data_IF_605127324334
#
_entry.id   IF_605127324334
#
_cell.length_a   1.000
_cell.length_b   1.000
_cell.length_c   1.000
_cell.angle_alpha   90.00
_cell.angle_beta   90.00
_cell.angle_gamma   90.00
#
_symmetry.space_group_name_H-M   'P 1'
#
loop_
_entity.id
_entity.type
_entity.pdbx_description
1 polymer ?
#
# COMPACT_ATOMS: atom_id res chain seq x y z
N UNK A 1 -85.08 8.98 11.19
CA UNK A 1 -83.11 9.43 11.06
C UNK A 1 -82.37 8.27 11.56
N UNK A 2 -81.30 7.79 10.69
CA UNK A 2 -80.71 6.46 10.70
C UNK A 2 -79.42 7.08 11.42
N UNK A 3 -79.44 6.25 12.36
CA UNK A 3 -78.02 5.89 13.55
C UNK A 3 -76.87 5.11 12.35
N UNK A 4 -75.80 5.87 12.16
CA UNK A 4 -75.01 4.99 11.76
C UNK A 4 -73.89 4.62 12.88
N UNK A 5 -73.19 3.76 13.49
CA UNK A 5 -72.83 2.34 14.37
C UNK A 5 -70.83 2.90 14.05
N UNK A 6 -70.45 3.46 14.96
CA UNK A 6 -68.56 3.52 14.98
C UNK A 6 -68.05 2.26 14.64
N UNK A 7 -67.31 2.71 13.67
CA UNK A 7 -66.67 1.29 12.59
C UNK A 7 -65.20 1.47 13.66
N UNK A 8 -64.73 0.49 14.13
CA UNK A 8 -63.65 -0.19 14.89
C UNK A 8 -62.37 0.24 13.77
N UNK A 9 -61.66 1.10 14.23
CA UNK A 9 -60.29 1.11 14.02
C UNK A 9 -59.24 0.54 14.58
N UNK A 10 -59.32 -0.70 14.26
CA UNK A 10 -58.14 -1.71 14.94
C UNK A 10 -57.66 -2.33 13.75
N UNK A 11 -55.90 -1.84 13.76
CA UNK A 11 -55.01 -2.72 12.96
C UNK A 11 -54.14 -2.08 12.11
N UNK A 12 -54.04 -0.90 12.90
CA UNK A 12 -52.40 -0.31 12.64
C UNK A 12 -51.64 -1.44 13.73
N UNK A 13 -51.58 -2.29 12.85
CA UNK A 13 -49.82 -2.97 13.76
C UNK A 13 -48.43 -2.04 12.94
N UNK A 14 -48.25 -0.99 14.10
CA UNK A 14 -46.54 -0.19 14.52
C UNK A 14 -45.74 -1.61 14.32
N UNK A 15 -44.98 -2.01 13.21
CA UNK A 15 -44.11 -2.65 12.57
C UNK A 15 -43.00 -1.25 13.38
N UNK A 16 -42.89 -1.14 14.68
CA UNK A 16 -41.71 -0.44 14.89
C UNK A 16 -40.37 -0.51 14.15
N UNK A 17 -40.34 0.07 12.93
CA UNK A 17 -38.51 -0.03 12.33
C UNK A 17 -37.71 -0.57 13.56
N UNK A 18 -36.92 -1.72 13.86
CA UNK A 18 -36.40 -1.92 13.96
C UNK A 18 -35.20 -1.66 13.70
N UNK A 19 -34.97 -0.65 14.72
CA UNK A 19 -33.96 0.14 15.62
C UNK A 19 -32.32 -0.74 15.62
N UNK A 20 -32.03 -1.42 14.51
CA UNK A 20 -30.86 -2.03 14.93
C UNK A 20 -29.75 -0.81 15.90
N UNK A 21 -29.89 -1.05 17.26
CA UNK A 21 -28.90 -0.64 18.24
C UNK A 21 -27.52 -0.63 17.59
N UNK A 22 -27.06 0.55 16.71
CA UNK A 22 -25.60 0.58 16.23
C UNK A 22 -24.78 0.57 17.91
N UNK A 23 -23.70 -0.55 17.56
CA UNK A 23 -23.04 -0.84 18.55
C UNK A 23 -21.58 -0.11 18.08
N UNK A 24 -20.72 0.73 19.68
CA UNK A 24 -19.93 1.81 19.10
C UNK A 24 -18.57 0.63 20.22
N UNK A 25 -17.73 0.75 19.44
CA UNK A 25 -16.57 0.34 20.16
C UNK A 25 -15.05 0.96 20.17
N UNK A 26 -14.73 0.99 21.40
CA UNK A 26 -13.45 1.61 21.56
C UNK A 26 -11.87 1.51 20.80
N UNK A 27 -11.65 2.58 19.76
CA UNK A 27 -10.65 1.65 18.99
C UNK A 27 -9.50 3.02 19.04
N UNK A 28 -8.40 2.71 18.97
CA UNK A 28 -7.06 3.42 19.16
C UNK A 28 -6.49 3.96 17.83
N UNK A 29 -6.88 4.93 17.34
CA UNK A 29 -5.79 5.50 16.51
C UNK A 29 -4.71 6.56 16.61
N UNK A 30 -3.57 6.10 15.91
CA UNK A 30 -2.24 6.94 16.49
C UNK A 30 -2.53 7.10 18.08
N UNK A 31 -2.29 8.24 18.15
CA UNK A 31 -2.71 8.21 20.13
C UNK A 31 -3.63 8.97 20.69
N UNK A 32 -5.12 8.59 19.88
CA UNK A 32 -5.88 8.89 20.14
C UNK A 32 -6.94 7.81 20.49
N UNK A 33 -7.73 7.57 21.23
CA UNK A 33 -9.04 6.85 21.50
C UNK A 33 -10.27 7.39 21.22
N UNK A 34 -10.98 6.56 20.63
CA UNK A 34 -12.23 6.90 19.96
C UNK A 34 -13.41 6.00 19.81
N UNK A 35 -14.36 6.69 20.09
CA UNK A 35 -15.77 5.56 19.79
C UNK A 35 -16.02 5.47 18.46
N UNK A 36 -15.86 4.38 17.64
CA UNK A 36 -16.13 4.14 16.34
C UNK A 36 -17.36 3.18 15.73
N UNK A 37 -18.53 3.14 15.00
CA UNK A 37 -19.56 2.01 15.52
C UNK A 37 -19.15 1.22 14.33
N UNK A 38 -19.73 0.11 15.51
CA UNK A 38 -19.69 -1.06 14.49
C UNK A 38 -20.20 -1.31 13.14
N UNK A 39 -18.85 -2.61 12.13
CA UNK A 39 -18.86 -2.92 10.97
C UNK A 39 -17.85 -1.42 9.94
N UNK A 40 -17.50 -0.92 10.74
CA UNK A 40 -16.16 -0.06 10.12
C UNK A 40 -15.22 -1.11 9.66
N UNK A 41 -14.94 -0.67 8.34
CA UNK A 41 -13.26 -1.30 7.72
C UNK A 41 -12.32 -0.46 7.83
N UNK A 42 -10.98 -0.69 7.77
CA UNK A 42 -9.74 -0.43 7.68
C UNK A 42 -8.98 -0.53 6.46
N UNK A 43 -8.99 0.87 5.82
CA UNK A 43 -8.06 1.11 4.72
C UNK A 43 -6.59 0.37 4.87
N UNK A 44 -5.93 -0.34 4.41
CA UNK A 44 -4.94 -0.98 4.73
C UNK A 44 -4.12 -1.70 3.25
N UNK A 45 -2.92 -1.30 3.56
CA UNK A 45 -1.94 -2.03 1.82
C UNK A 45 -1.85 -3.27 1.94
N UNK A 46 -2.66 -3.66 1.07
CA UNK A 46 -2.85 -5.16 0.76
C UNK A 46 -1.29 -6.07 0.55
N UNK A 47 -1.41 -7.39 1.64
CA UNK A 47 -0.01 -7.75 1.51
C UNK A 47 0.73 -8.39 -0.15
N UNK A 48 -0.76 -8.93 -0.62
CA UNK A 48 -0.21 -9.19 -1.82
C UNK A 48 0.70 -8.32 -3.04
N UNK A 49 0.43 -7.28 -2.86
CA UNK A 49 0.64 -6.24 -3.22
C UNK A 49 2.56 -6.01 -3.37
N UNK A 50 3.04 -6.26 -1.73
CA UNK A 50 4.50 -6.82 -1.59
C UNK A 50 4.96 -8.39 -1.60
N UNK A 51 4.20 -9.33 -1.75
CA UNK A 51 3.94 -10.56 -1.37
C UNK A 51 4.32 -11.33 -2.76
N UNK A 52 3.40 -10.37 -4.17
CA UNK A 52 3.20 -11.09 -5.44
C UNK A 52 2.96 -9.57 -6.44
N UNK A 53 3.89 -8.89 -6.62
CA UNK A 53 3.52 -7.63 -7.00
C UNK A 53 3.47 -7.93 -8.61
N UNK A 54 1.98 -6.48 -9.15
CA UNK A 54 2.01 -6.89 -10.67
C UNK A 54 3.11 -5.74 -11.10
N UNK A 55 3.39 -6.11 -12.40
CA UNK A 55 4.35 -5.91 -13.15
C UNK A 55 3.51 -3.92 -13.43
N UNK A 56 4.50 -3.08 -13.27
CA UNK A 56 4.15 -1.83 -13.22
C UNK A 56 3.85 -1.69 -15.16
N UNK A 57 2.44 -1.35 -15.68
CA UNK A 57 2.11 -1.21 -16.54
C UNK A 57 2.97 0.05 -17.39
N UNK A 58 3.30 -0.13 -18.87
CA UNK A 58 3.98 0.59 -19.74
C UNK A 58 3.05 2.01 -19.79
N UNK A 59 3.25 3.34 -19.21
CA UNK A 59 2.49 4.40 -19.65
C UNK A 59 2.93 5.05 -20.88
N UNK A 60 1.89 5.69 -21.01
CA UNK A 60 2.13 6.26 -22.44
C UNK A 60 3.12 7.27 -23.04
N UNK A 61 4.51 6.48 -23.24
CA UNK A 61 5.52 6.59 -24.28
C UNK A 61 6.72 6.93 -23.14
N UNK A 62 6.96 6.97 -21.62
CA UNK A 62 7.58 7.16 -21.02
C UNK A 62 8.27 5.71 -20.53
N UNK A 63 9.53 5.87 -20.29
CA UNK A 63 10.24 4.81 -19.26
C UNK A 63 9.11 4.44 -18.53
N UNK A 64 8.81 2.94 -18.23
CA UNK A 64 8.60 2.67 -16.41
C UNK A 64 9.89 2.84 -15.48
N UNK A 65 9.42 3.68 -14.48
CA UNK A 65 10.64 4.26 -13.74
C UNK A 65 10.61 2.75 -12.71
N UNK A 66 9.72 2.28 -12.29
CA UNK A 66 10.05 1.35 -11.49
C UNK A 66 8.87 -0.02 -11.50
N UNK A 67 9.29 -1.21 -11.55
CA UNK A 67 9.58 -2.68 -11.74
C UNK A 67 7.88 -3.11 -11.74
N UNK A 68 7.53 -3.03 -10.62
CA UNK A 68 6.52 -2.88 -10.11
C UNK A 68 5.28 -1.79 -9.77
N UNK A 69 4.20 -2.23 -9.81
CA UNK A 69 2.93 -1.52 -9.83
C UNK A 69 3.12 -1.12 -7.34
N UNK A 70 3.57 0.05 -8.37
CA UNK A 70 3.17 0.83 -6.44
C UNK A 70 1.99 0.22 -5.98
N UNK A 71 2.18 -0.35 -4.74
CA UNK A 71 0.79 -0.79 -3.72
C UNK A 71 0.03 0.43 -2.94
N UNK A 72 -1.11 0.65 -3.41
CA UNK A 72 -1.73 1.91 -2.61
C UNK A 72 -2.25 0.89 -1.05
N UNK A 73 -3.43 2.18 -0.43
CA UNK A 73 -4.18 2.01 0.51
C UNK A 73 -5.49 1.29 -0.57
N UNK A 74 -6.27 0.41 0.28
CA UNK A 74 -7.78 -0.44 -0.35
C UNK A 74 -8.66 -0.49 0.73
N UNK A 75 -9.57 -0.76 0.37
CA UNK A 75 -10.52 -1.77 1.16
C UNK A 75 -10.66 -2.96 0.63
N UNK A 76 -10.42 -3.26 -1.22
CA UNK A 76 -10.41 -4.22 -1.17
C UNK A 76 -9.02 -5.39 -1.82
N UNK A 77 -9.20 -6.00 -2.99
CA UNK A 77 -7.98 -7.15 -3.02
C UNK A 77 -7.46 -6.32 -4.40
N UNK A 78 -7.28 -5.42 -4.72
CA UNK A 78 -6.76 -4.51 -5.88
C UNK A 78 -6.08 -3.32 -4.87
N UNK A 79 -4.52 -3.76 -5.52
CA UNK A 79 -3.91 -2.99 -4.54
C UNK A 79 -2.74 -1.76 -5.48
N UNK A 80 -2.68 -1.92 -6.31
CA UNK A 80 -2.58 -1.14 -7.65
C UNK A 80 -2.45 0.73 -7.75
N UNK A 81 -1.90 1.16 -7.27
CA UNK A 81 -2.10 2.37 -7.22
C UNK A 81 -2.17 3.62 -8.35
N UNK A 82 -1.67 2.75 -9.45
CA UNK A 82 -2.57 3.07 -10.71
C UNK A 82 -3.89 2.86 -11.33
N UNK A 83 -5.09 2.05 -10.37
CA UNK A 83 -6.36 1.31 -10.56
C UNK A 83 -6.90 1.80 -9.64
N UNK A 84 -8.40 1.87 -10.56
CA UNK A 84 -9.23 3.01 -9.47
C UNK A 84 -9.54 2.33 -8.16
N UNK A 85 -9.18 1.79 -7.17
CA UNK A 85 -9.58 0.68 -6.60
C UNK A 85 -9.18 1.11 -5.11
N UNK A 86 -7.84 2.55 -5.25
CA UNK A 86 -6.82 2.77 -4.40
C UNK A 86 -7.15 4.11 -4.05
N UNK A 87 -7.45 4.27 -2.33
CA UNK A 87 -8.23 4.84 -1.89
C UNK A 87 -6.86 5.99 -1.42
N UNK A 88 -7.08 7.37 -1.80
CA UNK A 88 -6.17 8.42 -1.57
C UNK A 88 -6.31 8.92 -0.11
N UNK A 89 -5.45 8.07 0.91
CA UNK A 89 -5.86 8.33 2.31
C UNK A 89 -4.38 9.56 2.63
N UNK A 90 -5.45 11.31 2.39
CA UNK A 90 -4.51 12.20 2.36
C UNK A 90 -4.38 12.70 3.73
N UNK A 91 -4.49 11.68 4.67
CA UNK A 91 -3.73 12.17 5.97
C UNK A 91 -3.46 11.09 6.64
N UNK A 92 -3.18 9.64 6.12
CA UNK A 92 -2.80 8.57 7.18
C UNK A 92 -0.98 8.25 7.72
N UNK A 93 -0.56 9.28 6.84
CA UNK A 93 1.44 8.57 7.22
C UNK A 93 0.73 8.63 9.17
N UNK A 94 1.47 7.92 9.56
CA UNK A 94 1.92 7.12 11.22
C UNK A 94 3.44 7.35 10.77
N UNK A 95 3.44 8.13 12.15
CA UNK A 95 5.00 7.98 12.04
C UNK A 95 5.08 7.71 14.17
N UNK A 96 6.10 6.85 14.14
CA UNK A 96 7.19 7.01 15.32
C UNK A 96 8.47 6.86 15.66
N UNK A 97 8.67 8.39 16.38
CA UNK A 97 9.93 8.80 16.09
C UNK A 97 10.08 9.65 14.69
N UNK A 98 11.00 9.22 14.10
CA UNK A 98 11.87 9.46 13.22
C UNK A 98 11.62 8.25 11.61
N UNK A 99 10.82 7.46 12.12
CA UNK A 99 9.96 6.57 11.14
C UNK A 99 8.99 6.53 10.56
N UNK A 100 8.87 6.51 9.50
CA UNK A 100 7.24 6.41 9.08
C UNK A 100 6.68 4.70 9.10
N UNK A 101 5.85 4.56 9.33
CA UNK A 101 5.21 3.07 9.36
C UNK A 101 4.47 2.83 8.54
N UNK A 102 4.13 2.01 7.82
CA UNK A 102 3.23 1.40 7.06
C UNK A 102 2.36 0.11 7.32
N UNK A 103 0.56 -0.02 7.49
CA UNK A 103 0.56 -1.26 8.18
C UNK A 103 -0.03 -2.16 7.05
N UNK A 104 0.24 -3.37 6.56
CA UNK A 104 -0.14 -4.15 5.34
C UNK A 104 -1.93 -4.86 6.34
N UNK A 105 -2.41 -5.29 5.45
CA UNK A 105 -3.17 -6.56 5.82
C UNK A 105 -2.94 -8.01 5.88
N UNK A 106 -3.51 -8.87 6.92
CA UNK A 106 -2.62 -9.88 6.98
C UNK A 106 -2.63 -11.10 6.29
N UNK A 107 -1.40 -11.69 6.04
CA UNK A 107 -1.43 -12.54 5.17
C UNK A 107 -1.76 -13.84 6.18
N UNK A 108 -2.47 -14.64 5.05
CA UNK A 108 -3.16 -15.97 5.53
C UNK A 108 -1.91 -17.03 5.41
N UNK A 109 -0.91 -17.24 5.23
CA UNK A 109 0.21 -18.03 5.39
C UNK A 109 1.55 -17.07 5.49
N UNK A 110 2.92 -17.81 6.14
CA UNK A 110 4.19 -17.54 6.23
C UNK A 110 4.83 -16.80 4.94
N UNK A 111 4.65 -15.10 5.20
CA UNK A 111 5.87 -14.42 3.93
C UNK A 111 6.90 -15.36 3.70
N UNK A 112 7.45 -15.54 2.39
CA UNK A 112 8.78 -15.70 2.03
C UNK A 112 9.29 -14.44 1.91
N UNK A 113 10.01 -14.55 3.20
CA UNK A 113 10.96 -13.74 2.94
C UNK A 113 12.38 -13.59 1.92
N UNK A 114 12.46 -14.94 1.84
CA UNK A 114 13.53 -14.91 0.87
C UNK A 114 12.95 -14.54 -0.94
N UNK A 115 11.86 -14.47 -0.84
CA UNK A 115 10.92 -14.51 -2.31
C UNK A 115 11.13 -13.10 -2.27
N UNK A 116 10.82 -12.43 -1.08
CA UNK A 116 10.46 -10.62 -0.98
C UNK A 116 11.81 -10.00 -1.60
N UNK A 117 12.82 -10.51 -0.95
CA UNK A 117 14.44 -10.14 -1.03
C UNK A 117 14.90 -10.08 -2.28
N UNK A 118 14.45 -11.24 -3.21
CA UNK A 118 14.57 -11.63 -4.56
C UNK A 118 14.29 -10.25 -5.33
N UNK A 119 13.01 -9.83 -5.05
CA UNK A 119 11.85 -8.60 -6.00
C UNK A 119 12.67 -7.64 -5.25
N UNK A 120 12.97 -7.27 -4.26
CA UNK A 120 13.93 -6.03 -3.79
C UNK A 120 15.19 -5.81 -4.87
N UNK A 121 15.76 -7.01 -5.12
CA UNK A 121 16.67 -7.09 -6.06
C UNK A 121 16.56 -6.91 -7.30
N UNK A 122 15.29 -7.80 -8.20
CA UNK A 122 15.42 -7.02 -9.13
C UNK A 122 14.55 -6.07 -9.21
N UNK A 123 14.14 -5.09 -8.94
CA UNK A 123 13.69 -3.79 -8.35
C UNK A 123 14.80 -2.67 -8.85
N UNK A 124 15.44 -2.81 -7.52
CA UNK A 124 16.77 -1.77 -8.08
C UNK A 124 17.41 -1.80 -9.05
N UNK A 125 17.77 -3.60 -9.56
CA UNK A 125 18.13 -3.75 -10.75
C UNK A 125 17.80 -3.17 -12.01
N UNK A 126 16.30 -3.07 -12.11
CA UNK A 126 15.80 -2.33 -12.94
C UNK A 126 15.55 -1.11 -12.80
N UNK A 127 15.70 -0.67 -11.68
CA UNK A 127 16.00 0.76 -11.71
C UNK A 127 17.20 1.24 -12.26
N UNK A 128 18.58 0.71 -12.02
CA UNK A 128 20.02 1.32 -12.28
C UNK A 128 20.12 0.66 -14.54
N UNK A 129 19.06 0.10 -14.63
CA UNK A 129 19.19 -0.25 -15.91
C UNK A 129 17.93 0.79 -15.95
N UNK A 130 17.07 1.20 -16.28
CA UNK A 130 16.54 2.45 -16.19
C UNK A 130 17.54 3.69 -16.58
N UNK A 131 17.96 4.12 -15.45
CA UNK A 131 18.71 5.50 -14.87
C UNK A 131 19.71 5.40 -16.29
N UNK A 132 20.19 4.05 -16.83
CA UNK A 132 21.22 3.75 -18.01
C UNK A 132 20.62 4.56 -19.15
N UNK A 133 19.05 4.04 -19.59
CA UNK A 133 18.72 4.30 -20.33
C UNK A 133 18.47 5.91 -20.77
N UNK A 134 17.95 6.20 -19.17
CA UNK A 134 17.77 7.47 -19.42
C UNK A 134 19.47 8.71 -19.61
N UNK A 135 20.58 8.19 -19.67
CA UNK A 135 21.68 8.74 -19.67
C UNK A 135 21.78 8.95 -21.23
N UNK A 136 21.98 7.35 -21.91
CA UNK A 136 21.60 7.48 -22.93
C UNK A 136 20.59 8.52 -23.93
N UNK A 137 19.44 8.38 -23.52
CA UNK A 137 18.69 8.85 -24.02
C UNK A 137 19.03 10.47 -24.13
N UNK A 138 19.13 10.79 -23.12
CA UNK A 138 19.69 12.29 -22.67
C UNK A 138 21.12 12.75 -23.77
N UNK A 139 22.19 11.78 -23.56
CA UNK A 139 23.01 12.07 -24.59
C UNK A 139 22.23 12.01 -26.25
N UNK A 140 21.77 11.65 -26.43
CA UNK A 140 21.08 11.72 -27.62
C UNK A 140 19.66 12.63 -28.03
N UNK A 141 19.28 13.07 -27.08
CA UNK A 141 18.31 14.42 -27.31
C UNK A 141 19.10 15.77 -27.21
N UNK A 142 19.47 15.87 -25.66
CA UNK A 142 20.32 16.85 -25.24
C UNK A 142 21.65 17.01 -25.16
N UNK A 143 22.92 15.94 -25.98
CA UNK A 143 24.04 15.98 -26.20
C UNK A 143 24.66 15.98 -24.57
N UNK A 144 23.86 15.97 -23.97
CA UNK A 144 24.27 15.85 -22.36
C UNK A 144 25.12 14.30 -21.88
N UNK A 145 26.60 14.75 -21.72
CA UNK A 145 27.82 14.03 -21.70
C UNK A 145 27.13 12.60 -20.35
N UNK A 146 27.40 11.14 -20.49
CA UNK A 146 26.74 10.20 -20.06
C UNK A 146 27.85 10.39 -19.08
N UNK A 147 27.59 9.61 -17.91
CA UNK A 147 28.34 9.40 -16.25
C UNK A 147 29.29 8.07 -16.66
N UNK A 148 30.60 8.84 -16.43
CA UNK A 148 31.85 7.80 -16.08
C UNK A 148 31.66 6.42 -15.71
N UNK A 149 31.73 5.80 -16.03
CA UNK A 149 31.17 3.90 -15.40
C UNK A 149 31.38 3.80 -13.37
N UNK A 150 32.76 4.66 -13.39
CA UNK A 150 32.93 5.06 -12.15
C UNK A 150 32.08 5.81 -10.99
N UNK A 151 31.59 6.78 -11.83
CA UNK A 151 30.47 8.20 -11.57
C UNK A 151 29.02 7.05 -11.14
N UNK A 152 28.57 6.32 -12.27
CA UNK A 152 27.52 5.69 -11.94
C UNK A 152 27.34 4.75 -11.27
N UNK A 153 28.54 3.54 -10.84
CA UNK A 153 28.36 2.48 -9.91
C UNK A 153 28.44 3.31 -8.73
N UNK A 154 28.94 4.05 -8.46
CA UNK A 154 29.16 5.14 -6.99
C UNK A 154 27.61 5.40 -6.58
N UNK A 155 26.71 5.98 -7.60
CA UNK A 155 25.58 5.83 -6.99
C UNK A 155 24.82 5.02 -7.63
N UNK A 156 24.42 4.05 -7.91
CA UNK A 156 24.03 2.78 -8.39
C UNK A 156 23.76 1.49 -7.71
N UNK A 157 25.65 1.05 -7.86
CA UNK A 157 25.60 -0.06 -6.71
C UNK A 157 25.19 -0.26 -5.91
N UNK A 158 24.40 -1.45 -5.34
CA UNK A 158 24.05 -1.65 -3.95
C UNK A 158 24.51 -3.02 -3.44
N UNK A 159 24.68 -3.49 -2.07
CA UNK A 159 24.85 -4.01 -1.31
C UNK A 159 23.67 -4.81 -0.80
N UNK A 160 23.07 -6.16 -1.11
CA UNK A 160 22.49 -7.06 -0.20
C UNK A 160 23.34 -7.73 1.23
N UNK A 161 23.23 -7.24 2.00
CA UNK A 161 23.18 -8.47 3.71
C UNK A 161 22.47 -9.11 4.09
N UNK A 162 22.75 -10.23 4.12
CA UNK A 162 21.77 -11.21 5.13
C UNK A 162 22.18 -11.28 6.57
N UNK A 163 21.01 -11.12 7.30
CA UNK A 163 21.32 -11.52 8.71
C UNK A 163 20.15 -12.46 9.37
N UNK A 164 19.98 -13.21 10.57
CA UNK A 164 18.91 -14.37 10.78
C UNK A 164 17.65 -13.77 10.30
N UNK A 165 17.11 -13.04 11.03
CA UNK A 165 15.90 -12.81 10.64
C UNK A 165 15.34 -11.79 9.59
N UNK A 166 16.06 -10.96 9.03
CA UNK A 166 16.65 -9.53 8.09
C UNK A 166 17.56 -9.54 7.61
N UNK A 167 17.38 -8.51 5.97
CA UNK A 167 18.29 -8.44 5.36
C UNK A 167 18.34 -7.11 5.29
N UNK A 168 19.75 -6.54 4.97
CA UNK A 168 19.91 -4.83 4.70
C UNK A 168 20.44 -4.32 3.19
N UNK A 169 19.75 -3.92 2.66
CA UNK A 169 20.18 -2.86 1.30
C UNK A 169 21.18 -2.09 1.30
N UNK A 170 22.36 -1.71 1.31
CA UNK A 170 23.17 -0.83 1.46
C UNK A 170 22.92 0.00 -0.24
N UNK A 171 22.88 1.24 -0.16
CA UNK A 171 23.21 2.40 -1.09
C UNK A 171 23.96 3.31 -0.99
N UNK A 172 23.80 4.42 -2.05
CA UNK A 172 24.78 5.70 -1.88
C UNK A 172 24.07 6.38 -0.64
N UNK A 173 22.44 6.34 -0.83
CA UNK A 173 22.15 7.36 0.02
C UNK A 173 22.44 6.63 1.59
N UNK A 174 22.25 5.68 1.72
CA UNK A 174 22.66 4.88 2.81
C UNK A 174 22.48 3.41 3.01
N UNK A 175 21.20 3.14 3.97
CA UNK A 175 20.74 1.56 4.18
C UNK A 175 18.98 1.71 4.56
N UNK A 176 18.93 0.63 4.24
CA UNK A 176 17.35 0.20 4.03
C UNK A 176 16.99 -1.34 4.81
N UNK A 177 16.80 -1.64 5.97
CA UNK A 177 16.60 -2.49 6.97
C UNK A 177 15.15 -3.61 7.16
N UNK A 178 15.37 -4.46 6.46
CA UNK A 178 13.90 -5.58 6.18
C UNK A 178 13.93 -6.23 7.66
N UNK A 179 13.09 -6.44 8.26
CA UNK A 179 12.70 -7.45 9.22
C UNK A 179 11.79 -7.87 9.17
N UNK A 180 11.92 -9.59 9.31
CA UNK A 180 11.62 -10.75 9.25
C UNK A 180 10.68 -10.91 10.73
N UNK A 181 9.49 -9.89 11.57
CA UNK A 181 9.48 -10.75 13.30
C UNK A 181 8.79 -11.45 13.10
N UNK A 182 7.92 -12.01 11.78
CA UNK A 182 7.12 -13.92 12.06
C UNK A 182 8.12 -14.86 12.52
N UNK A 183 7.35 -15.51 13.95
CA UNK A 183 8.54 -16.64 13.97
C UNK A 183 7.78 -17.96 12.98
#
# INVERSE_FOLDING_TARGET
MKKFPLLILWGGFLVSPVTFSQKWNSECVSYYQMQLPDGLDVGLYPIEGFTNPEEQPEGNGFFITSRYARNGITFGDKYNRAKADSIQAQFSSLYYGNYELDVSSEEKTPVDFSAYKERVADSINFGIEVARKYEERDLKLLNKPMETKAEFNRKHEYILKDYPNAFVNYDYRGYTVYINSGK
#
